data_IF_012868063576
#
_entry.id   IF_012868063576
#
_cell.length_a   1.000
_cell.length_b   1.000
_cell.length_c   1.000
_cell.angle_alpha   90.00
_cell.angle_beta   90.00
_cell.angle_gamma   90.00
#
_symmetry.space_group_name_H-M   'P 1'
#
loop_
_entity.id
_entity.type
_entity.pdbx_description
1 polymer ?
#
# COMPACT_ATOMS: atom_id res chain seq x y z
N UNK A 1 -22.63 0.79 -3.62
CA UNK A 1 -21.22 -0.66 -4.12
C UNK A 1 -19.85 -0.22 -3.69
N UNK A 2 -19.55 -0.70 -2.84
CA UNK A 2 -18.26 -0.62 -2.29
C UNK A 2 -17.42 -0.21 -3.60
N UNK A 3 -16.26 0.70 -3.59
CA UNK A 3 -15.18 0.73 -4.44
C UNK A 3 -13.78 -0.53 -4.19
N UNK A 4 -13.40 -0.68 -3.11
CA UNK A 4 -12.63 -1.34 -2.65
C UNK A 4 -13.30 -2.73 -1.58
N UNK A 5 -12.79 -3.87 -1.75
CA UNK A 5 -12.88 -4.83 -0.52
C UNK A 5 -11.76 -4.31 0.64
N UNK A 6 -12.41 -4.30 1.59
CA UNK A 6 -11.36 -3.82 2.64
C UNK A 6 -9.86 -4.85 3.16
N UNK A 7 -10.00 -5.85 2.90
CA UNK A 7 -8.71 -6.55 2.81
C UNK A 7 -7.81 -5.73 1.78
N UNK A 8 -8.47 -5.90 0.36
CA UNK A 8 -7.21 -4.63 -0.40
C UNK A 8 -7.37 -3.82 -0.27
N UNK A 9 -8.17 -3.02 0.64
CA UNK A 9 -8.03 -1.26 0.95
C UNK A 9 -6.79 -1.52 1.55
N UNK A 10 -6.76 -2.12 3.23
CA UNK A 10 -5.28 -2.37 3.51
C UNK A 10 -4.21 -2.79 3.32
N UNK A 11 -4.40 -4.00 2.31
CA UNK A 11 -3.20 -4.10 1.54
C UNK A 11 -2.31 -2.84 0.67
N UNK A 12 -3.35 -2.03 0.45
CA UNK A 12 -3.15 -0.46 -0.17
C UNK A 12 -2.69 0.35 0.56
N UNK A 13 -2.67 0.64 1.64
CA UNK A 13 -2.75 1.44 2.62
C UNK A 13 -1.08 1.10 3.51
N UNK A 14 -1.07 -0.28 3.39
CA UNK A 14 0.38 -0.58 3.99
C UNK A 14 1.27 0.03 2.95
N UNK A 15 0.91 -0.81 1.96
CA UNK A 15 1.91 -0.47 0.83
C UNK A 15 2.19 0.88 0.95
N UNK A 16 1.71 2.28 0.96
CA UNK A 16 1.19 3.53 1.46
C UNK A 16 1.85 4.13 2.23
N UNK A 17 2.32 2.99 3.38
CA UNK A 17 2.79 3.43 4.95
C UNK A 17 4.40 3.09 4.70
N UNK A 18 4.36 2.23 3.48
CA UNK A 18 5.68 1.72 3.95
C UNK A 18 6.59 1.39 2.82
N UNK A 19 6.41 1.78 2.00
CA UNK A 19 6.51 1.76 0.14
C UNK A 19 7.01 0.06 -0.34
N UNK A 20 6.73 -0.53 0.15
CA UNK A 20 6.87 -1.83 -0.39
C UNK A 20 5.79 -2.40 -1.54
N UNK A 21 6.61 -2.60 -2.33
CA UNK A 21 5.26 -3.28 -3.49
C UNK A 21 4.30 -4.11 -3.15
N UNK A 22 3.23 -4.25 -4.19
CA UNK A 22 1.88 -4.45 -3.17
C UNK A 22 1.99 -6.56 -3.35
N UNK A 23 3.09 -6.80 -3.94
CA UNK A 23 3.13 -8.08 -4.22
C UNK A 23 3.65 -8.65 -2.63
N UNK A 24 5.01 -8.28 -2.10
CA UNK A 24 5.87 -8.22 -0.77
C UNK A 24 4.55 -8.12 0.15
N UNK A 25 3.86 -6.96 0.52
CA UNK A 25 2.56 -6.77 1.00
C UNK A 25 1.33 -7.88 0.89
N UNK A 26 0.84 -8.40 0.18
CA UNK A 26 0.04 -9.30 -0.10
C UNK A 26 0.47 -10.95 0.16
N UNK A 27 1.83 -11.13 0.28
CA UNK A 27 2.88 -12.84 0.60
C UNK A 27 3.26 -12.71 2.18
N UNK A 28 2.65 -11.31 2.90
CA UNK A 28 2.65 -11.28 4.26
C UNK A 28 2.36 -12.34 4.76
N UNK A 29 3.14 -13.16 5.82
CA UNK A 29 2.08 -13.87 6.84
C UNK A 29 2.00 -14.01 7.92
N UNK A 30 0.95 -14.34 8.90
CA UNK A 30 0.74 -13.62 9.84
C UNK A 30 1.64 -13.92 11.17
N UNK A 31 2.99 -14.76 10.64
CA UNK A 31 3.74 -14.55 12.41
C UNK A 31 4.76 -13.86 11.58
N UNK A 32 5.04 -13.09 10.62
CA UNK A 32 5.61 -11.54 10.31
C UNK A 32 4.90 -10.76 11.09
N UNK A 33 3.84 -10.65 11.55
CA UNK A 33 2.50 -9.49 11.84
C UNK A 33 2.76 -9.20 13.29
N UNK A 34 4.01 -7.81 13.40
CA UNK A 34 4.17 -6.77 14.06
C UNK A 34 4.18 -5.34 14.08
N UNK A 35 4.51 -4.73 14.91
CA UNK A 35 4.60 -3.37 14.42
C UNK A 35 5.92 -2.59 13.74
N UNK A 36 6.94 -3.83 14.41
CA UNK A 36 7.81 -3.34 13.24
C UNK A 36 8.34 -4.64 12.07
N UNK A 37 7.43 -5.01 11.21
CA UNK A 37 7.66 -5.59 10.34
C UNK A 37 8.82 -6.01 9.60
N UNK A 38 9.20 -6.93 8.99
CA UNK A 38 10.76 -7.49 7.72
C UNK A 38 10.07 -8.11 7.05
N UNK A 39 10.14 -7.84 5.64
CA UNK A 39 10.03 -8.41 4.65
C UNK A 39 11.56 -8.73 3.76
N UNK A 40 11.70 -9.71 3.01
CA UNK A 40 12.69 -9.87 1.78
C UNK A 40 11.68 -9.68 0.97
N UNK A 41 12.05 -8.89 -0.09
CA UNK A 41 11.78 -8.10 -1.38
C UNK A 41 11.80 -9.27 -2.53
N UNK A 42 10.55 -9.83 -3.36
CA UNK A 42 10.67 -10.79 -4.10
C UNK A 42 11.31 -10.45 -5.47
N UNK A 43 11.64 -9.25 -5.62
CA UNK A 43 12.17 -8.78 -6.79
C UNK A 43 13.59 -8.87 -6.36
N UNK A 44 14.05 -8.40 -5.07
CA UNK A 44 15.51 -7.84 -5.57
C UNK A 44 16.14 -8.71 -4.63
N UNK A 45 15.62 -9.55 -3.69
CA UNK A 45 16.04 -10.44 -2.53
C UNK A 45 16.74 -9.10 -1.32
N UNK A 46 16.25 -8.04 -1.19
CA UNK A 46 16.81 -7.27 -0.32
C UNK A 46 15.54 -7.20 0.84
N UNK A 47 16.33 -7.47 2.21
CA UNK A 47 15.28 -7.12 3.15
C UNK A 47 15.20 -5.78 3.34
N UNK A 48 13.94 -6.02 3.78
CA UNK A 48 13.31 -4.17 4.51
C UNK A 48 12.65 -4.29 5.27
N UNK A 49 12.65 -3.35 6.69
CA UNK A 49 11.93 -3.20 7.95
C UNK A 49 11.51 -2.19 7.72
N UNK A 50 10.11 -2.01 8.31
CA UNK A 50 9.45 -1.01 8.70
C UNK A 50 8.65 -1.17 9.78
N UNK A 51 8.26 0.13 10.29
CA UNK A 51 7.51 0.23 11.56
C UNK A 51 6.49 1.36 10.81
N UNK A 52 5.04 0.20 11.28
CA UNK A 52 3.95 0.49 10.81
C UNK A 52 3.20 1.29 11.70
N UNK A 53 2.23 2.19 11.99
CA UNK A 53 1.28 2.49 12.29
C UNK A 53 0.48 2.02 13.58
N UNK A 54 0.81 1.74 14.42
CA UNK A 54 -0.49 1.38 15.75
C UNK A 54 -1.98 0.84 15.18
N UNK A 55 -2.54 2.00 14.80
CA UNK A 55 -4.12 1.84 14.15
C UNK A 55 -3.69 0.52 12.88
N UNK A 56 -2.77 1.12 12.33
CA UNK A 56 -3.02 0.20 10.79
C UNK A 56 -2.71 -1.44 11.46
N UNK A 57 -1.69 -1.35 12.50
CA UNK A 57 -1.20 -3.04 12.75
C UNK A 57 -2.59 -3.40 13.59
N UNK A 58 -2.83 -2.79 14.17
CA UNK A 58 -4.15 -3.20 14.73
C UNK A 58 -5.70 -3.52 14.00
N UNK A 59 -5.41 -3.40 12.88
CA UNK A 59 -6.61 -3.38 11.67
C UNK A 59 -6.08 -4.50 10.78
N UNK A 60 -4.86 -4.63 10.41
CA UNK A 60 -3.96 -5.60 10.14
C UNK A 60 -4.43 -7.42 10.66
N UNK A 61 -4.10 -6.98 12.35
CA UNK A 61 -4.47 -8.05 13.05
C UNK A 61 -5.54 -8.90 13.08
N UNK A 62 -6.59 -7.80 12.81
CA UNK A 62 -7.73 -7.88 13.09
C UNK A 62 -8.55 -8.84 11.69
N UNK A 63 -7.81 -8.70 10.81
CA UNK A 63 -8.31 -9.24 9.75
C UNK A 63 -7.57 -10.27 8.99
N UNK A 64 -6.15 -10.44 9.53
CA UNK A 64 -5.49 -11.61 9.01
C UNK A 64 -6.08 -12.70 9.35
N UNK A 65 -5.88 -14.05 8.30
CA UNK A 65 -6.07 -15.40 8.80
C UNK A 65 -5.23 -16.42 8.92
N UNK A 66 -4.87 -17.37 9.13
CA UNK A 66 -4.19 -18.32 10.25
C UNK A 66 -3.09 -17.88 9.53
N UNK A 67 -2.84 -18.65 7.99
CA UNK A 67 -1.40 -18.45 7.78
C UNK A 67 -0.67 -16.89 6.73
N UNK A 68 -1.92 -16.14 6.10
CA UNK A 68 -1.67 -15.01 5.54
C UNK A 68 -2.12 -13.76 6.18
N UNK A 69 -1.37 -12.48 6.41
CA UNK A 69 -2.28 -11.70 6.85
C UNK A 69 -3.07 -10.76 6.02
N UNK A 70 -3.63 -11.31 4.51
CA UNK A 70 -4.06 -11.31 2.98
C UNK A 70 -4.74 -12.30 2.49
N UNK A 71 -5.76 -12.86 3.20
CA UNK A 71 -5.75 -14.30 2.79
C UNK A 71 -6.82 -14.42 1.70
N UNK A 72 -6.60 -15.28 0.50
CA UNK A 72 -7.13 -15.54 -0.48
C UNK A 72 -9.09 -15.88 -0.15
N UNK A 73 -9.82 -15.99 -1.10
CA UNK A 73 -10.99 -17.03 -0.81
C UNK A 73 -10.95 -18.21 -1.36
N UNK A 74 -9.89 -18.54 -1.88
CA UNK A 74 -9.11 -19.95 -2.04
C UNK A 74 -7.87 -20.24 -0.91
N UNK A 75 -8.48 -21.72 -0.58
CA UNK A 75 -7.80 -22.01 1.21
C UNK A 75 -6.17 -22.08 0.33
N UNK A 76 -5.22 -21.90 1.61
CA UNK A 76 -3.85 -21.75 1.94
C UNK A 76 -3.60 -20.86 0.58
N UNK A 77 -3.99 -19.86 0.20
CA UNK A 77 -3.43 -18.57 -0.65
C UNK A 77 -3.60 -17.34 -0.49
N UNK A 78 -2.33 -16.38 -0.33
CA UNK A 78 -3.10 -15.28 -0.23
C UNK A 78 -3.59 -14.25 -1.31
N UNK A 79 -4.07 -13.36 -1.47
CA UNK A 79 -5.03 -12.90 -2.46
C UNK A 79 -4.17 -12.14 -3.29
N UNK A 80 -4.49 -12.03 -5.08
CA UNK A 80 -3.45 -11.79 -6.08
C UNK A 80 -3.16 -9.99 -6.30
N UNK A 81 -2.25 -10.03 -6.73
CA UNK A 81 -2.03 -8.11 -6.93
C UNK A 81 -2.96 -7.84 -7.94
N UNK A 82 -4.04 -8.61 -9.02
CA UNK A 82 -4.46 -8.60 -10.01
C UNK A 82 -6.12 -8.13 -9.69
N UNK A 83 -6.08 -8.58 -8.46
CA UNK A 83 -7.72 -8.22 -6.93
C UNK A 83 -7.33 -7.10 -6.44
N UNK A 84 -6.39 -6.46 -5.98
CA UNK A 84 -5.99 -5.29 -5.83
C UNK A 84 -6.07 -4.44 -6.61
N UNK A 85 -5.28 -4.52 -7.94
CA UNK A 85 -5.56 -3.82 -9.13
C UNK A 85 -6.85 -3.47 -9.33
N UNK A 86 -7.90 -4.57 -9.84
CA UNK A 86 -9.09 -4.73 -9.91
C UNK A 86 -9.98 -3.64 -9.00
N UNK A 87 -9.83 -3.49 -7.65
CA UNK A 87 -10.23 -3.20 -6.62
C UNK A 87 -10.06 -1.35 -6.89
N UNK A 88 -8.69 -1.21 -6.92
CA UNK A 88 -8.21 0.05 -7.09
C UNK A 88 -8.96 0.84 -8.27
N UNK A 89 -8.86 0.45 -9.57
CA UNK A 89 -9.38 0.46 -10.78
C UNK A 89 -10.47 1.16 -10.43
N UNK A 90 -11.55 0.32 -10.01
CA UNK A 90 -12.97 0.61 -9.37
C UNK A 90 -12.86 1.87 -8.86
N UNK A 91 -12.39 2.12 -7.41
CA UNK A 91 -12.13 2.81 -6.59
C UNK A 91 -12.37 4.26 -7.42
N UNK A 92 -11.03 4.11 -8.13
CA UNK A 92 -10.22 5.30 -9.17
C UNK A 92 -12.08 5.82 -10.08
N UNK A 93 -12.41 4.91 -10.13
CA UNK A 93 -13.30 5.39 -11.32
C UNK A 93 -14.35 6.07 -10.93
N UNK A 94 -14.98 5.35 -9.04
CA UNK A 94 -16.00 5.99 -8.38
C UNK A 94 -16.06 7.19 -8.24
N UNK A 95 -14.79 7.66 -8.23
CA UNK A 95 -14.53 8.89 -7.40
C UNK A 95 -14.09 10.27 -9.01
N UNK A 96 -14.35 9.79 -9.92
CA UNK A 96 -13.77 10.54 -11.33
C UNK A 96 -12.60 10.66 -11.18
N UNK A 97 -11.65 10.22 -10.94
CA UNK A 97 -10.12 10.00 -11.22
C UNK A 97 -9.73 9.39 -12.48
N UNK A 98 -9.20 10.58 -13.59
CA UNK A 98 -9.07 9.88 -15.14
C UNK A 98 -7.78 9.82 -14.81
N UNK A 99 -6.78 10.09 -13.76
CA UNK A 99 -5.01 9.38 -14.05
C UNK A 99 -5.16 7.79 -13.63
N UNK A 100 -3.93 6.97 -14.31
CA UNK A 100 -3.98 5.40 -14.09
C UNK A 100 -3.43 5.41 -13.29
N UNK A 101 -4.65 4.86 -11.93
CA UNK A 101 -4.64 4.74 -10.71
C UNK A 101 -3.77 3.20 -10.80
N UNK A 102 -3.18 2.50 -9.99
CA UNK A 102 -2.64 1.23 -9.83
C UNK A 102 -1.85 0.61 -8.41
N UNK A 103 -1.81 -0.35 -8.36
CA UNK A 103 -1.30 -0.84 -7.20
C UNK A 103 -0.29 0.08 -6.91
N UNK A 104 1.28 -0.02 -7.67
CA UNK A 104 2.20 0.91 -7.92
C UNK A 104 2.13 2.27 -7.20
N UNK A 105 0.66 2.88 -7.31
CA UNK A 105 0.34 4.32 -7.15
C UNK A 105 1.04 4.06 -5.70
N UNK A 106 0.25 3.79 -4.94
CA UNK A 106 0.58 3.47 -3.12
C UNK A 106 1.89 3.38 -2.81
N UNK A 107 3.13 3.08 -3.80
CA UNK A 107 4.56 3.38 -3.85
C UNK A 107 4.90 4.59 -4.22
N UNK A 108 4.38 5.09 -4.74
CA UNK A 108 4.44 6.50 -5.49
C UNK A 108 4.07 7.27 -4.12
N UNK A 109 3.34 7.02 -3.92
CA UNK A 109 3.00 7.76 -2.30
C UNK A 109 3.84 8.07 -1.70
N UNK A 110 3.82 6.97 -0.90
CA UNK A 110 5.08 6.62 -0.24
C UNK A 110 6.47 7.80 -0.69
N UNK A 111 7.04 7.42 -1.95
CA UNK A 111 8.49 7.73 -2.04
C UNK A 111 8.44 9.60 -2.19
N UNK A 112 6.82 10.12 -2.73
CA UNK A 112 6.23 11.47 -2.62
C UNK A 112 6.71 12.01 -1.35
N UNK A 113 5.89 11.45 0.02
CA UNK A 113 5.78 11.94 1.17
C UNK A 113 7.06 11.79 2.02
N UNK A 114 7.91 10.79 2.04
CA UNK A 114 9.12 10.19 2.48
C UNK A 114 10.38 11.22 1.77
N UNK A 115 10.56 11.56 0.20
CA UNK A 115 11.09 12.44 -0.09
C UNK A 115 10.87 13.64 0.30
N UNK A 116 9.75 14.40 0.54
CA UNK A 116 9.56 15.83 1.25
C UNK A 116 10.21 15.77 2.64
N UNK A 117 9.80 14.83 3.41
CA UNK A 117 10.07 14.68 4.59
C UNK A 117 11.77 14.27 5.01
N UNK A 118 12.34 13.62 4.27
CA UNK A 118 13.42 13.34 4.49
C UNK A 118 14.83 13.15 3.83
N UNK A 119 14.44 13.64 2.26
CA UNK A 119 14.51 13.83 1.30
C UNK A 119 15.15 12.77 0.46
N UNK A 120 15.75 13.08 -0.77
CA UNK A 120 15.87 12.17 -1.81
C UNK A 120 16.90 11.14 -1.51
N UNK A 121 17.95 11.03 -0.93
CA UNK A 121 18.97 9.53 -0.73
C UNK A 121 18.12 8.79 0.13
N UNK A 122 17.35 9.56 1.46
CA UNK A 122 16.75 8.61 2.14
C UNK A 122 15.80 7.50 1.49
N UNK A 123 15.26 8.41 0.83
CA UNK A 123 13.91 7.60 0.10
C UNK A 123 14.55 6.72 -0.62
N UNK A 124 15.56 6.65 -1.52
CA UNK A 124 16.27 6.12 -2.55
C UNK A 124 16.75 5.22 -1.20
N UNK A 125 17.11 4.64 -0.46
CA UNK A 125 17.40 3.75 0.79
C UNK A 125 16.35 2.91 0.69
N UNK A 126 15.15 3.62 1.29
CA UNK A 126 14.47 3.31 1.95
C UNK A 126 13.54 2.20 1.00
N UNK A 127 13.31 2.74 -0.56
CA UNK A 127 12.65 2.31 -1.49
C UNK A 127 13.72 1.03 -2.17
N UNK A 128 14.69 1.11 -1.56
CA UNK A 128 15.87 -0.10 -2.26
C UNK A 128 16.01 -0.10 -3.88
N UNK A 129 16.08 1.34 -4.46
CA UNK A 129 16.22 1.72 -5.78
C UNK A 129 17.96 1.37 -6.02
N UNK A 130 18.04 0.99 -6.85
CA UNK A 130 19.75 1.03 -7.50
C UNK A 130 20.09 2.25 -7.84
N UNK A 131 19.07 2.77 -8.77
CA UNK A 131 19.32 3.81 -9.51
C UNK A 131 18.50 5.35 -8.63
N UNK A 132 19.48 6.31 -8.59
CA UNK A 132 18.25 7.65 -8.24
C UNK A 132 17.60 8.38 -9.13
N UNK A 133 17.65 8.29 -10.19
CA UNK A 133 16.94 8.93 -11.25
C UNK A 133 15.16 7.96 -10.82
N UNK A 134 15.51 6.77 -10.75
CA UNK A 134 13.99 5.99 -10.50
C UNK A 134 13.32 6.51 -9.45
N UNK A 135 14.06 7.13 -8.29
CA UNK A 135 14.07 7.61 -7.09
C UNK A 135 13.06 9.14 -7.20
N UNK A 136 13.99 9.96 -7.81
CA UNK A 136 13.43 11.09 -8.80
C UNK A 136 12.61 11.31 -9.54
N UNK A 137 12.42 10.12 -10.38
CA UNK A 137 10.99 10.01 -11.43
C UNK A 137 9.73 9.93 -10.42
N UNK A 138 10.08 9.12 -8.93
CA UNK A 138 8.67 9.27 -8.33
C UNK A 138 8.61 10.19 -7.84
N UNK A 139 9.39 10.83 -6.87
CA UNK A 139 9.40 12.06 -5.62
C UNK A 139 9.18 13.61 -6.98
N UNK A 140 9.82 13.45 -8.02
CA UNK A 140 8.90 14.54 -9.30
C UNK A 140 7.39 14.05 -9.94
N UNK A 141 6.78 13.12 -9.34
CA UNK A 141 5.75 12.87 -10.03
C UNK A 141 4.77 13.69 -9.83
N UNK A 142 4.76 14.99 -8.46
CA UNK A 142 3.88 15.50 -8.39
C UNK A 142 3.07 16.31 -9.66
N UNK A 143 3.77 16.58 -10.59
CA UNK A 143 3.51 17.21 -12.03
C UNK A 143 2.46 16.02 -12.86
N UNK A 144 2.26 14.94 -12.29
CA UNK A 144 1.63 13.65 -12.79
C UNK A 144 0.29 13.55 -11.90
N UNK A 145 0.38 14.07 -10.30
CA UNK A 145 -0.90 13.80 -9.71
C UNK A 145 -0.93 14.49 -8.71
N UNK A 146 -1.98 15.85 -9.09
CA UNK A 146 -1.86 17.32 -8.08
C UNK A 146 -2.08 16.57 -6.27
N UNK A 147 -1.55 17.00 -5.74
CA UNK A 147 -1.82 16.57 -4.09
C UNK A 147 -3.09 16.51 -3.91
N UNK A 148 -4.30 17.28 -3.85
CA UNK A 148 -5.51 17.09 -3.89
C UNK A 148 -6.03 15.72 -4.04
N UNK A 149 -5.88 15.54 -5.12
CA UNK A 149 -5.73 13.69 -5.94
C UNK A 149 -5.31 13.26 -5.44
N UNK A 150 -4.48 13.20 -4.75
CA UNK A 150 -3.68 12.30 -3.75
C UNK A 150 -4.04 11.83 -2.67
N UNK A 151 -4.66 13.18 -1.73
CA UNK A 151 -5.58 13.65 -0.54
C UNK A 151 -7.20 13.11 -0.80
N UNK A 152 -7.46 12.73 -2.09
CA UNK A 152 -8.60 12.31 -2.29
C UNK A 152 -8.99 10.65 -2.28
N UNK A 153 -7.66 10.10 -3.01
CA UNK A 153 -7.45 8.82 -2.82
C UNK A 153 -7.20 8.12 -1.90
N UNK A 154 -6.61 8.98 -0.34
CA UNK A 154 -6.08 8.84 1.14
C UNK A 154 -7.46 8.34 1.45
N UNK A 155 -8.47 9.63 1.38
CA UNK A 155 -9.20 10.11 2.01
C UNK A 155 -10.87 8.71 1.66
N UNK A 156 -10.90 8.29 0.61
CA UNK A 156 -11.71 7.28 0.32
C UNK A 156 -11.00 6.24 0.55
N UNK A 157 -9.96 5.76 0.74
CA UNK A 157 -9.62 4.52 1.62
C UNK A 157 -10.15 4.77 2.89
N UNK A 158 -9.54 5.84 3.11
CA UNK A 158 -10.06 6.37 5.22
C UNK A 158 -11.17 6.36 5.18
N UNK A 159 -12.19 6.68 4.45
CA UNK A 159 -13.57 6.36 4.09
C UNK A 159 -14.34 5.03 4.32
N UNK A 160 -13.85 4.46 3.35
CA UNK A 160 -13.90 2.47 3.46
C UNK A 160 -13.82 2.43 4.56
N UNK A 161 -12.93 2.60 4.96
CA UNK A 161 -12.26 1.77 6.64
C UNK A 161 -13.28 2.19 7.56
N UNK A 162 -13.43 3.34 7.85
CA UNK A 162 -14.51 3.97 8.62
C UNK A 162 -15.81 3.66 8.56
N UNK A 163 -16.58 3.47 7.48
CA UNK A 163 -17.92 3.03 7.32
C UNK A 163 -17.79 1.38 7.96
N UNK A 164 -16.83 0.57 8.04
CA UNK A 164 -16.87 -0.58 8.39
C UNK A 164 -16.73 -0.80 10.21
N UNK A 165 -15.48 0.25 10.69
CA UNK A 165 -15.96 0.25 11.24
C UNK A 165 -17.07 0.87 12.38
N UNK A 166 -18.20 1.73 11.49
CA UNK A 166 -19.29 1.94 11.89
C UNK A 166 -20.36 1.29 11.84
N UNK A 167 -20.11 -0.31 11.27
CA UNK A 167 -21.33 -1.06 11.34
C UNK A 167 -20.40 -2.20 11.69
N UNK A 168 -19.71 -2.27 13.03
CA UNK A 168 -19.63 -3.12 13.53
C UNK A 168 -20.63 -2.58 15.27
#
# INVERSE_FOLDING_TARGET
MQGMSYPNALAFELSCATGWRIGDVLSLRTSQLCEEMTITEQKTGKTSKKRVPYALFCRLREQAGEEWVFPSRRAGKHRTRQAVWADVRRAARLVGLETHVSPHTARKIFAVEDCRKNGLAHTQHELNHRDSAVTALYAFSDTIIPDYKLNELAGIIAEIVIDKLAKK
#
